data_IF_560126140101
#
_entry.id   IF_560126140101
#
_cell.length_a   1.000
_cell.length_b   1.000
_cell.length_c   1.000
_cell.angle_alpha   90.00
_cell.angle_beta   90.00
_cell.angle_gamma   90.00
#
_symmetry.space_group_name_H-M   'P 1'
#
loop_
_entity.id
_entity.type
_entity.pdbx_description
1 polymer ?
#
# COMPACT_ATOMS: atom_id res chain seq x y z
N UNK A 1 30.04 39.87 0.59
CA UNK A 1 29.92 40.95 -0.43
C UNK A 1 30.76 41.10 -1.39
N UNK A 2 30.04 41.86 -2.42
CA UNK A 2 29.83 41.44 -4.14
C UNK A 2 29.47 40.57 -5.12
N UNK A 3 29.44 41.06 -5.75
CA UNK A 3 28.54 41.82 -6.64
C UNK A 3 28.14 41.61 -8.27
N UNK A 4 27.01 41.40 -8.65
CA UNK A 4 26.70 41.20 -9.72
C UNK A 4 27.12 41.84 -11.21
N UNK A 5 27.07 40.85 -12.27
CA UNK A 5 27.67 41.46 -14.00
C UNK A 5 27.26 40.64 -14.45
N UNK A 6 25.84 40.53 -15.04
CA UNK A 6 25.16 41.32 -16.61
C UNK A 6 26.08 41.10 -17.29
N UNK A 7 25.68 40.27 -18.47
CA UNK A 7 26.05 39.80 -20.02
C UNK A 7 25.23 40.22 -20.72
N UNK A 8 24.99 41.17 -21.71
CA UNK A 8 23.37 41.34 -22.29
C UNK A 8 23.88 41.05 -24.05
N UNK A 9 23.18 40.93 -24.99
CA UNK A 9 23.52 41.35 -26.02
C UNK A 9 23.95 39.38 -27.26
N UNK A 10 23.21 39.37 -28.15
CA UNK A 10 22.17 39.66 -29.07
C UNK A 10 21.38 39.16 -29.84
N UNK A 11 20.26 39.67 -30.46
CA UNK A 11 19.99 39.20 -31.19
C UNK A 11 19.63 37.80 -32.34
N UNK A 12 18.72 37.32 -32.94
CA UNK A 12 18.18 36.91 -33.72
C UNK A 12 16.62 36.57 -34.02
N UNK A 13 16.35 37.99 -35.23
CA UNK A 13 15.04 38.18 -35.36
C UNK A 13 14.57 36.92 -36.44
N UNK A 14 13.62 36.70 -36.51
CA UNK A 14 12.70 35.96 -37.04
C UNK A 14 11.58 35.94 -37.24
N UNK A 15 11.20 37.21 -38.25
CA UNK A 15 9.77 37.22 -38.32
C UNK A 15 9.34 36.36 -38.82
N UNK A 16 8.13 35.56 -38.62
CA UNK A 16 6.98 34.71 -39.51
C UNK A 16 5.79 35.16 -39.12
N UNK A 17 5.22 35.45 -39.73
CA UNK A 17 4.16 36.51 -40.22
C UNK A 17 2.88 35.27 -40.95
N UNK A 18 2.06 34.68 -40.12
CA UNK A 18 1.20 34.28 -40.66
C UNK A 18 0.49 32.91 -40.66
N UNK A 19 -0.81 32.73 -39.47
CA UNK A 19 -1.38 31.77 -39.43
C UNK A 19 -2.50 32.04 -38.06
N UNK A 20 -3.53 32.44 -38.42
CA UNK A 20 -4.86 32.62 -37.99
C UNK A 20 -4.78 31.03 -37.04
N UNK A 21 -4.63 29.89 -36.39
CA UNK A 21 -5.39 29.29 -35.83
C UNK A 21 -6.27 29.65 -34.01
N UNK A 22 -7.13 29.63 -34.23
CA UNK A 22 -7.77 29.82 -33.00
C UNK A 22 -6.72 28.75 -32.22
N UNK A 23 -6.34 29.55 -31.15
CA UNK A 23 -6.16 29.23 -30.15
C UNK A 23 -6.79 28.86 -28.89
N UNK A 24 -7.70 28.10 -29.26
CA UNK A 24 -8.53 27.62 -28.21
C UNK A 24 -7.89 27.72 -26.83
N UNK A 25 -8.08 28.44 -25.88
CA UNK A 25 -7.53 28.37 -24.34
C UNK A 25 -8.53 27.37 -23.56
N UNK A 26 -7.24 26.21 -24.42
CA UNK A 26 -7.75 24.99 -23.10
C UNK A 26 -7.71 25.18 -21.85
N UNK A 27 -8.77 26.09 -21.14
CA UNK A 27 -8.89 25.57 -19.81
C UNK A 27 -8.53 24.57 -19.61
N UNK A 28 -7.50 23.94 -19.26
CA UNK A 28 -7.30 22.46 -18.29
C UNK A 28 -7.48 22.88 -16.98
N UNK A 29 -8.65 23.02 -16.70
CA UNK A 29 -9.20 22.74 -15.55
C UNK A 29 -8.73 21.51 -14.74
N UNK A 30 -8.09 21.74 -14.11
CA UNK A 30 -7.11 20.80 -13.00
C UNK A 30 -8.52 19.60 -12.79
N UNK A 31 -8.44 18.88 -13.22
CA UNK A 31 -9.88 17.95 -12.68
C UNK A 31 -9.90 16.85 -11.79
N UNK A 32 -9.89 16.98 -10.67
CA UNK A 32 -10.00 15.96 -9.57
C UNK A 32 -8.47 15.80 -9.10
N UNK A 33 -8.23 16.38 -7.89
CA UNK A 33 -7.11 15.93 -6.93
C UNK A 33 -8.37 15.78 -5.59
N UNK A 34 -9.43 15.39 -6.39
CA UNK A 34 -10.55 15.28 -4.73
C UNK A 34 -10.65 13.62 -4.86
N UNK A 35 -10.22 13.09 -3.47
CA UNK A 35 -10.30 11.74 -2.98
C UNK A 35 -10.41 10.71 -3.38
N UNK A 36 -8.61 10.53 -3.35
CA UNK A 36 -7.92 9.37 -3.30
C UNK A 36 -8.37 8.84 -1.83
N UNK A 37 -8.99 8.13 -1.48
CA UNK A 37 -9.48 7.69 -0.09
C UNK A 37 -7.49 7.48 0.73
N UNK A 38 -7.62 7.88 1.54
CA UNK A 38 -6.56 7.85 2.99
C UNK A 38 -6.45 6.78 3.19
N UNK A 39 -4.98 6.50 3.49
CA UNK A 39 -4.40 4.67 3.58
C UNK A 39 -5.45 4.54 4.55
N UNK A 40 -5.42 3.08 4.38
CA UNK A 40 -6.60 2.55 5.30
C UNK A 40 -6.26 2.18 6.89
N UNK A 41 -6.72 2.93 7.68
CA UNK A 41 -6.71 2.53 9.27
C UNK A 41 -5.70 1.35 9.77
N UNK A 42 -6.41 -0.02 9.42
CA UNK A 42 -5.57 -1.12 9.59
C UNK A 42 -5.69 -2.13 8.14
N UNK A 43 -4.61 -2.14 7.78
CA UNK A 43 -4.53 -3.24 6.17
C UNK A 43 -3.41 -4.46 6.63
N UNK A 44 -3.60 -5.79 5.88
CA UNK A 44 -2.95 -6.44 6.22
C UNK A 44 -1.82 -6.77 4.59
N UNK A 45 -1.43 -7.58 4.83
CA UNK A 45 -0.32 -8.43 3.84
C UNK A 45 0.38 -9.10 4.46
N UNK A 46 0.42 -10.69 3.54
CA UNK A 46 1.04 -11.76 4.06
C UNK A 46 2.30 -11.86 2.79
N UNK A 47 3.36 -12.49 3.48
CA UNK A 47 4.68 -12.75 2.29
C UNK A 47 5.10 -13.58 3.11
N UNK A 48 5.82 -14.47 2.36
CA UNK A 48 7.11 -15.43 2.43
C UNK A 48 7.72 -14.72 2.53
N UNK A 49 8.33 -15.83 3.95
CA UNK A 49 9.71 -15.81 4.73
C UNK A 49 10.64 -15.62 3.18
N UNK A 50 11.85 -15.11 2.53
CA UNK A 50 12.93 -15.28 1.94
C UNK A 50 13.72 -16.23 2.58
N UNK A 51 13.94 -17.45 1.78
CA UNK A 51 15.11 -18.47 1.35
C UNK A 51 14.13 -19.54 2.31
N UNK A 52 13.19 -19.37 2.69
CA UNK A 52 11.87 -20.66 3.16
C UNK A 52 10.76 -20.36 2.67
N UNK A 53 10.59 -22.09 2.56
CA UNK A 53 8.56 -22.22 2.39
C UNK A 53 7.97 -22.42 3.47
N UNK A 54 8.46 -22.55 4.56
CA UNK A 54 7.62 -22.77 5.84
C UNK A 54 7.15 -21.86 6.64
N UNK A 55 7.74 -20.15 6.34
CA UNK A 55 7.72 -18.76 6.96
C UNK A 55 6.74 -17.84 6.26
N UNK A 56 5.72 -17.53 7.18
CA UNK A 56 5.04 -16.07 6.46
C UNK A 56 5.24 -14.87 7.54
N UNK A 57 5.23 -13.73 6.84
CA UNK A 57 4.96 -12.69 7.90
C UNK A 57 3.75 -12.37 7.37
N UNK A 58 2.90 -11.91 8.55
CA UNK A 58 1.08 -11.25 8.51
C UNK A 58 1.67 -9.52 8.99
N UNK A 59 1.60 -8.79 8.01
CA UNK A 59 2.32 -7.28 7.88
C UNK A 59 1.03 -6.84 8.49
N UNK A 60 0.84 -5.39 9.38
CA UNK A 60 0.16 -4.86 9.13
C UNK A 60 0.68 -3.27 8.21
N UNK A 61 -0.03 -3.30 7.21
CA UNK A 61 0.40 -2.56 6.27
C UNK A 61 -0.57 -0.79 6.51
N UNK A 62 -1.71 -0.77 7.59
CA UNK A 62 -2.30 0.50 8.05
C UNK A 62 -1.72 1.37 8.57
N UNK A 63 -2.20 3.45 8.71
CA UNK A 63 -1.73 3.33 9.63
C UNK A 63 -2.30 3.62 11.10
N UNK A 64 -2.69 2.58 12.11
CA UNK A 64 -3.14 2.39 12.83
C UNK A 64 -2.71 0.74 13.81
N UNK A 65 -3.00 1.01 14.81
CA UNK A 65 -2.49 -0.42 15.76
C UNK A 65 -3.78 -1.38 15.76
N UNK A 66 -3.78 -2.25 14.94
CA UNK A 66 -4.38 -3.24 15.79
C UNK A 66 -4.57 -4.01 16.93
N UNK A 67 -5.21 -4.30 17.62
CA UNK A 67 -5.36 -5.10 18.98
C UNK A 67 -6.53 -5.90 18.98
N UNK A 68 -6.00 -7.48 19.84
CA UNK A 68 -6.37 -8.31 20.00
C UNK A 68 -6.78 -9.39 18.74
N UNK A 69 -5.89 -9.03 17.49
CA UNK A 69 -6.10 -9.68 16.23
C UNK A 69 -5.91 -11.08 16.89
N UNK A 70 -6.35 -11.58 16.20
CA UNK A 70 -6.93 -13.53 15.78
C UNK A 70 -7.60 -13.70 14.66
N UNK A 71 -6.46 -14.91 13.66
CA UNK A 71 -7.26 -15.56 13.05
C UNK A 71 -7.71 -16.76 13.10
N UNK A 72 -9.05 -16.27 12.23
CA UNK A 72 -10.03 -17.53 12.60
C UNK A 72 -9.47 -19.12 11.85
N UNK A 73 -8.70 -20.03 13.36
CA UNK A 73 -8.49 -21.29 12.98
C UNK A 73 -9.19 -22.57 12.34
N UNK A 74 -10.36 -22.03 12.66
CA UNK A 74 -11.75 -22.92 11.93
C UNK A 74 -11.61 -22.87 9.81
N UNK A 75 -11.55 -21.90 10.08
CA UNK A 75 -11.13 -21.63 8.19
C UNK A 75 -9.49 -21.79 8.23
N UNK A 76 -8.81 -21.85 8.89
CA UNK A 76 -7.52 -21.52 8.50
C UNK A 76 -6.78 -23.29 7.69
N UNK A 77 -7.57 -24.12 8.04
CA UNK A 77 -7.05 -25.92 8.33
C UNK A 77 -5.89 -25.85 8.78
N UNK A 78 -5.74 -27.43 8.94
CA UNK A 78 -4.11 -27.91 9.55
C UNK A 78 -3.18 -27.28 9.44
N UNK A 79 -2.95 -26.85 8.35
CA UNK A 79 -1.58 -26.61 7.10
C UNK A 79 -0.95 -25.29 8.10
N UNK A 80 -1.71 -24.48 8.80
CA UNK A 80 -1.05 -23.14 9.08
C UNK A 80 -0.75 -23.46 10.81
N UNK A 81 -0.03 -23.24 11.14
CA UNK A 81 0.80 -23.12 12.72
C UNK A 81 1.28 -22.04 13.27
N UNK A 82 1.35 -21.27 14.71
CA UNK A 82 1.63 -20.25 15.10
C UNK A 82 0.41 -19.04 14.55
N UNK A 83 -0.60 -19.28 14.13
CA UNK A 83 -1.79 -18.02 14.01
C UNK A 83 -1.62 -16.84 15.03
N UNK A 84 -1.84 -15.68 14.56
CA UNK A 84 -2.33 -14.64 15.74
C UNK A 84 -3.87 -15.22 17.19
N UNK A 85 -3.23 -15.41 18.02
CA UNK A 85 -4.49 -15.20 19.33
C UNK A 85 -4.20 -14.07 19.69
N UNK A 86 -5.17 -13.21 19.70
CA UNK A 86 -5.53 -12.19 20.62
C UNK A 86 -4.13 -11.52 20.73
N UNK A 87 -3.17 -10.93 19.96
CA UNK A 87 -2.13 -9.96 20.03
C UNK A 87 -2.32 -8.83 19.13
N UNK A 88 -1.38 -8.09 19.45
CA UNK A 88 -1.18 -6.42 19.29
C UNK A 88 -0.22 -6.29 18.17
N UNK A 89 -0.72 -5.47 16.78
CA UNK A 89 0.17 -5.81 15.78
C UNK A 89 0.60 -4.02 15.35
N UNK A 90 1.24 -3.55 15.37
CA UNK A 90 1.51 -1.68 15.34
C UNK A 90 1.51 -1.49 13.37
N UNK A 91 1.38 -0.52 13.29
CA UNK A 91 1.59 -0.23 11.55
C UNK A 91 3.15 -0.78 11.49
N UNK A 92 3.36 -1.22 9.90
CA UNK A 92 4.59 -1.66 9.29
C UNK A 92 5.18 -2.87 9.98
N UNK A 93 4.42 -3.30 11.48
CA UNK A 93 4.87 -4.45 12.43
C UNK A 93 4.44 -5.80 11.85
N UNK A 94 4.80 -7.05 12.14
CA UNK A 94 4.95 -8.17 11.65
C UNK A 94 4.73 -9.31 12.25
N UNK A 95 3.99 -10.13 12.28
CA UNK A 95 3.58 -11.97 12.64
C UNK A 95 3.96 -12.52 12.20
N UNK A 96 4.80 -13.68 12.56
CA UNK A 96 5.34 -14.89 11.74
C UNK A 96 4.49 -15.64 12.13
N UNK A 97 4.32 -16.47 11.30
CA UNK A 97 3.31 -17.81 11.63
C UNK A 97 3.83 -19.17 10.12
N UNK A 98 3.88 -20.25 10.62
CA UNK A 98 4.07 -21.56 10.26
C UNK A 98 2.87 -22.10 8.75
N UNK A 99 3.82 -22.63 7.59
CA UNK A 99 3.30 -23.15 6.50
C UNK A 99 3.65 -24.19 6.63
N UNK A 100 2.66 -25.39 7.27
CA UNK A 100 3.45 -26.71 7.30
C UNK A 100 2.94 -27.71 5.77
N UNK A 101 4.41 -28.03 5.55
CA UNK A 101 4.70 -28.40 3.94
C UNK A 101 3.94 -29.39 3.42
N UNK A 102 3.06 -30.38 4.35
CA UNK A 102 2.51 -31.78 3.70
C UNK A 102 0.88 -31.24 3.77
N UNK A 103 0.50 -30.14 3.75
CA UNK A 103 -0.95 -29.73 4.08
C UNK A 103 -1.30 -28.84 3.19
N UNK A 104 -2.68 -29.26 2.31
CA UNK A 104 -3.70 -28.05 1.85
C UNK A 104 -3.49 -26.59 2.50
N UNK A 105 -2.99 -25.59 1.69
CA UNK A 105 -2.96 -24.61 2.59
C UNK A 105 -4.47 -23.92 1.73
N UNK A 106 -5.10 -22.70 3.09
CA UNK A 106 -6.02 -21.87 2.46
C UNK A 106 -4.90 -21.02 1.18
N UNK A 107 -6.48 -20.44 0.59
CA UNK A 107 -6.07 -19.69 -0.26
C UNK A 107 -6.15 -17.61 0.16
N UNK A 108 -6.61 -17.83 1.40
CA UNK A 108 -6.79 -16.95 2.40
C UNK A 108 -6.57 -17.48 3.80
N UNK A 109 -6.78 -16.14 4.86
CA UNK A 109 -6.76 -16.73 6.17
C UNK A 109 -7.93 -15.44 6.62
N UNK A 110 -8.64 -15.53 7.47
CA UNK A 110 -9.92 -14.71 8.14
C UNK A 110 -9.05 -14.28 9.14
N UNK A 111 -8.98 -13.03 9.54
CA UNK A 111 -8.79 -11.93 10.04
C UNK A 111 -9.67 -11.29 11.26
N UNK A 112 -9.86 -10.84 12.72
CA UNK A 112 -10.33 -10.17 13.26
C UNK A 112 -9.37 -9.44 14.01
N UNK A 113 -9.78 -8.55 14.68
CA UNK A 113 -9.37 -7.08 15.30
C UNK A 113 -10.52 -6.38 16.52
N UNK A 114 -9.97 -6.11 17.51
CA UNK A 114 -10.64 -4.89 17.47
C UNK A 114 -11.57 -3.57 17.34
N UNK A 115 -13.03 -3.22 17.18
CA UNK A 115 -13.51 -2.33 16.60
C UNK A 115 -13.42 -3.29 15.16
N UNK A 116 -13.06 -4.07 14.67
CA UNK A 116 -13.46 -4.27 13.30
C UNK A 116 -15.00 -5.53 13.68
N UNK A 117 -16.09 -4.84 12.74
CA UNK A 117 -17.21 -5.50 12.79
C UNK A 117 -17.39 -7.00 12.12
N UNK A 118 -16.25 -6.73 10.90
CA UNK A 118 -16.63 -7.91 9.84
C UNK A 118 -15.39 -8.95 9.72
N UNK A 119 -15.30 -10.54 10.17
CA UNK A 119 -13.76 -10.87 9.35
C UNK A 119 -13.37 -9.92 8.13
N UNK A 120 -11.81 -10.07 8.08
CA UNK A 120 -11.47 -9.75 7.02
C UNK A 120 -10.51 -10.85 6.33
N UNK A 121 -10.79 -11.03 4.99
CA UNK A 121 -9.99 -12.16 4.32
C UNK A 121 -8.64 -11.57 3.57
N UNK A 122 -7.83 -12.07 4.04
CA UNK A 122 -6.16 -11.72 3.69
C UNK A 122 -5.60 -12.95 2.95
N UNK A 123 -5.52 -12.63 1.42
CA UNK A 123 -4.79 -13.19 0.51
C UNK A 123 -3.24 -14.11 1.17
N UNK A 124 -2.89 -15.23 0.62
CA UNK A 124 -1.97 -16.08 1.22
C UNK A 124 -1.29 -15.89 -0.52
N UNK A 125 0.13 -15.96 -0.22
CA UNK A 125 1.30 -16.15 -1.39
C UNK A 125 1.43 -17.18 -2.01
#
# INVERSE_FOLDING_TARGET
MNALTSGDLALGAAVGVGGLGLSMVGLWVNRRTLDEPGPPAVAWRIARVRGTQSLCWLTNTGTDRALSVTADWRKAGPGLGDLPAQVAIGPGSSWQFLLRPAARHPSVIWLTWEGQREPVAVPMP
#
